data_IF_643350307335
#
_entry.id   IF_643350307335
#
_cell.length_a   1.000
_cell.length_b   1.000
_cell.length_c   1.000
_cell.angle_alpha   90.00
_cell.angle_beta   90.00
_cell.angle_gamma   90.00
#
_symmetry.space_group_name_H-M   'P 1'
#
loop_
_entity.id
_entity.type
_entity.pdbx_description
1 polymer ?
#
# COMPACT_ATOMS: atom_id res chain seq x y z
N UNK A 1 -7.79 -12.59 -27.62
CA UNK A 1 -8.63 -13.37 -27.12
C UNK A 1 -10.05 -14.11 -28.28
N UNK A 2 -10.62 -14.83 -28.40
CA UNK A 2 -11.91 -15.12 -29.25
C UNK A 2 -13.31 -15.20 -28.89
N UNK A 3 -13.67 -14.38 -30.13
CA UNK A 3 -14.93 -14.36 -30.06
C UNK A 3 -15.79 -14.75 -31.22
N UNK A 4 -17.43 -14.90 -31.16
CA UNK A 4 -18.15 -15.65 -32.00
C UNK A 4 -18.35 -14.60 -32.92
N UNK A 5 -18.03 -15.12 -34.63
CA UNK A 5 -18.39 -14.07 -35.81
C UNK A 5 -19.48 -12.68 -35.32
N UNK A 6 -20.57 -14.03 -35.41
CA UNK A 6 -22.25 -13.12 -34.79
C UNK A 6 -22.08 -12.10 -34.20
N UNK A 7 -20.98 -12.18 -32.47
CA UNK A 7 -20.81 -11.17 -32.11
C UNK A 7 -20.27 -9.98 -32.00
N UNK A 8 -19.20 -10.57 -33.22
CA UNK A 8 -18.32 -9.46 -33.41
C UNK A 8 -17.88 -7.78 -33.63
N UNK A 9 -19.45 -7.85 -34.22
CA UNK A 9 -19.31 -6.29 -34.55
C UNK A 9 -20.12 -5.46 -33.18
N UNK A 10 -20.82 -6.27 -32.68
CA UNK A 10 -21.57 -5.88 -31.37
C UNK A 10 -20.76 -5.72 -30.15
N UNK A 11 -19.59 -6.39 -30.35
CA UNK A 11 -18.34 -6.45 -29.56
C UNK A 11 -17.52 -5.03 -29.40
N UNK A 12 -17.04 -4.56 -30.60
CA UNK A 12 -16.22 -3.37 -31.03
C UNK A 12 -17.30 -1.99 -30.67
N UNK A 13 -18.31 -2.35 -31.08
CA UNK A 13 -19.49 -1.12 -30.91
C UNK A 13 -19.50 -0.84 -29.48
N UNK A 14 -19.03 -1.87 -28.23
CA UNK A 14 -19.37 -1.80 -27.03
C UNK A 14 -17.92 -1.51 -26.57
N UNK A 15 -17.17 -1.76 -26.96
CA UNK A 15 -15.67 -1.37 -26.66
C UNK A 15 -15.02 0.18 -27.06
N UNK A 16 -15.90 0.75 -28.36
CA UNK A 16 -15.66 2.02 -28.63
C UNK A 16 -16.71 3.35 -28.05
N UNK A 17 -17.24 2.90 -26.77
CA UNK A 17 -18.17 3.27 -25.64
C UNK A 17 -17.44 3.45 -24.57
N UNK A 18 -16.18 2.73 -24.52
CA UNK A 18 -15.31 3.27 -23.23
C UNK A 18 -14.46 4.00 -23.15
N UNK A 19 -14.71 5.45 -22.54
CA UNK A 19 -13.73 6.58 -22.87
C UNK A 19 -11.95 6.35 -22.85
N UNK A 20 -11.86 6.91 -23.95
CA UNK A 20 -10.28 6.51 -24.35
C UNK A 20 -9.87 7.85 -24.77
N UNK A 21 -8.41 8.12 -24.49
CA UNK A 21 -7.91 9.10 -24.94
C UNK A 21 -7.23 8.83 -26.68
N UNK A 22 -7.29 8.22 -26.69
CA UNK A 22 -6.81 7.64 -28.26
C UNK A 22 -7.30 6.18 -28.64
N UNK A 23 -7.99 6.06 -29.61
CA UNK A 23 -8.18 4.62 -30.32
C UNK A 23 -7.80 4.44 -31.84
N UNK A 24 -7.10 3.19 -31.57
CA UNK A 24 -6.59 2.73 -32.87
C UNK A 24 -6.89 1.33 -33.43
N UNK A 25 -7.63 1.27 -34.33
CA UNK A 25 -7.86 -0.09 -34.72
C UNK A 25 -7.75 -0.32 -36.00
N UNK A 26 -7.71 -1.85 -35.97
CA UNK A 26 -7.02 -2.62 -37.28
C UNK A 26 -8.02 -4.08 -37.32
N UNK A 27 -8.68 -4.02 -38.70
CA UNK A 27 -9.43 -4.84 -38.83
C UNK A 27 -9.24 -5.85 -40.15
N UNK A 28 -8.93 -6.76 -39.97
CA UNK A 28 -8.34 -8.03 -41.33
C UNK A 28 -9.28 -8.88 -41.16
N UNK A 29 -9.75 -9.48 -42.49
CA UNK A 29 -10.59 -10.67 -42.58
C UNK A 29 -10.13 -11.39 -43.65
N UNK A 30 -10.06 -12.68 -44.18
CA UNK A 30 -9.98 -12.97 -45.39
C UNK A 30 -10.72 -14.05 -45.79
N UNK A 31 -11.57 -13.76 -46.96
CA UNK A 31 -12.83 -14.52 -47.69
C UNK A 31 -11.86 -16.13 -48.28
N UNK A 32 -12.82 -16.95 -47.68
CA UNK A 32 -12.16 -18.41 -47.96
C UNK A 32 -13.72 -19.39 -48.39
N UNK A 33 -14.54 -18.36 -48.96
CA UNK A 33 -15.53 -19.19 -49.76
C UNK A 33 -15.57 -19.42 -50.63
N UNK A 34 -14.46 -19.23 -51.83
CA UNK A 34 -14.03 -19.27 -53.16
C UNK A 34 -13.35 -21.42 -52.67
N UNK A 35 -11.96 -21.27 -51.62
CA UNK A 35 -11.17 -21.97 -51.43
C UNK A 35 -12.45 -23.43 -50.90
N UNK A 36 -13.59 -23.12 -49.72
CA UNK A 36 -14.41 -23.92 -49.41
C UNK A 36 -15.01 -24.69 -50.20
N UNK A 37 -15.68 -23.83 -51.26
CA UNK A 37 -16.36 -24.28 -52.86
C UNK A 37 -15.65 -25.29 -53.90
N UNK A 38 -14.08 -24.92 -53.68
CA UNK A 38 -12.97 -26.00 -54.52
C UNK A 38 -13.02 -27.57 -53.40
N UNK A 39 -12.77 -27.11 -52.51
CA UNK A 39 -12.79 -28.13 -51.63
C UNK A 39 -13.36 -28.95 -51.38
N UNK A 40 -15.00 -28.55 -51.38
CA UNK A 40 -16.11 -29.56 -51.34
C UNK A 40 -16.36 -30.33 -53.22
N UNK A 41 -16.43 -29.65 -53.87
CA UNK A 41 -16.01 -30.29 -55.37
C UNK A 41 -14.66 -31.22 -55.66
N UNK A 42 -13.45 -31.39 -54.38
CA UNK A 42 -12.56 -32.12 -54.75
C UNK A 42 -12.60 -33.61 -54.07
N UNK A 43 -13.56 -32.70 -52.85
CA UNK A 43 -14.03 -33.71 -51.68
C UNK A 43 -14.83 -35.18 -52.78
N UNK A 44 -15.89 -34.25 -53.28
CA UNK A 44 -16.85 -35.12 -54.06
C UNK A 44 -15.92 -36.16 -55.60
N UNK A 45 -15.22 -35.28 -56.25
CA UNK A 45 -14.66 -35.51 -56.95
C UNK A 45 -13.81 -37.55 -56.72
N UNK A 46 -13.27 -37.25 -54.98
CA UNK A 46 -12.59 -38.29 -54.85
C UNK A 46 -13.39 -39.24 -54.16
N UNK A 47 -14.53 -38.80 -53.65
CA UNK A 47 -15.52 -40.14 -53.16
C UNK A 47 -16.01 -40.83 -54.03
N UNK A 48 -15.87 -40.24 -55.42
CA UNK A 48 -16.41 -40.77 -56.58
C UNK A 48 -15.24 -41.58 -57.01
N UNK A 49 -14.30 -41.43 -57.19
CA UNK A 49 -13.12 -42.52 -57.09
C UNK A 49 -13.05 -42.99 -56.22
N UNK A 50 -13.12 -42.96 -54.99
CA UNK A 50 -13.58 -43.95 -53.82
C UNK A 50 -14.21 -45.09 -54.10
N UNK A 51 -15.96 -44.96 -54.57
CA UNK A 51 -16.51 -45.68 -54.69
C UNK A 51 -16.24 -46.78 -56.07
N UNK A 52 -15.80 -46.39 -56.92
CA UNK A 52 -15.01 -46.77 -58.13
C UNK A 52 -13.90 -47.80 -58.12
N UNK A 53 -13.05 -47.81 -57.13
CA UNK A 53 -11.68 -48.46 -56.83
C UNK A 53 -12.29 -49.23 -56.15
N UNK A 54 -13.41 -49.54 -54.81
CA UNK A 54 -14.07 -50.49 -54.56
C UNK A 54 -15.03 -50.79 -55.26
N UNK A 55 -15.45 -50.64 -56.41
CA UNK A 55 -16.31 -51.34 -57.31
C UNK A 55 -15.27 -52.02 -58.30
N UNK A 56 -13.60 -51.89 -58.20
CA UNK A 56 -12.67 -52.52 -58.99
C UNK A 56 -12.56 -53.83 -57.68
N UNK A 57 -12.12 -53.43 -56.76
CA UNK A 57 -11.82 -54.37 -55.41
C UNK A 57 -12.57 -55.43 -55.62
N UNK A 58 -14.28 -55.36 -55.65
CA UNK A 58 -15.09 -56.45 -55.76
C UNK A 58 -15.01 -57.45 -57.01
N UNK A 59 -14.21 -56.87 -58.04
CA UNK A 59 -14.36 -57.41 -59.40
C UNK A 59 -12.53 -58.25 -59.98
N UNK A 60 -11.66 -58.00 -59.02
CA UNK A 60 -10.87 -57.94 -58.94
C UNK A 60 -10.38 -59.90 -58.85
N UNK A 61 -9.94 -60.37 -59.86
CA UNK A 61 -9.96 -62.03 -59.95
C UNK A 61 -8.06 -61.96 -59.52
N UNK A 62 -7.37 -61.03 -59.77
CA UNK A 62 -5.66 -61.43 -59.75
C UNK A 62 -5.41 -60.94 -58.29
N UNK A 63 -4.49 -61.35 -57.78
CA UNK A 63 -4.03 -60.67 -56.89
C UNK A 63 -3.14 -59.36 -56.70
N UNK A 64 -2.37 -59.30 -57.66
CA UNK A 64 -1.55 -58.24 -58.55
C UNK A 64 -2.47 -56.95 -58.61
N UNK A 65 -4.12 -57.37 -59.25
CA UNK A 65 -4.82 -56.18 -59.34
C UNK A 65 -5.54 -55.62 -58.05
N UNK A 66 -5.59 -56.60 -57.17
CA UNK A 66 -6.19 -56.17 -55.56
C UNK A 66 -5.27 -55.81 -54.96
N UNK A 67 -4.20 -55.80 -54.93
CA UNK A 67 -3.00 -54.71 -54.22
C UNK A 67 -2.90 -53.78 -55.19
N UNK A 68 -2.63 -53.18 -55.87
CA UNK A 68 -2.67 -52.17 -57.27
C UNK A 68 -3.69 -51.30 -56.67
N UNK A 69 -5.21 -51.82 -56.48
CA UNK A 69 -6.46 -51.12 -56.43
C UNK A 69 -6.48 -50.74 -54.55
N UNK A 70 -6.00 -51.40 -53.87
CA UNK A 70 -5.85 -51.32 -52.26
C UNK A 70 -4.91 -50.23 -51.99
N UNK A 71 -3.57 -49.71 -52.57
CA UNK A 71 -2.91 -49.07 -52.46
C UNK A 71 -3.36 -47.50 -53.45
N UNK A 72 -3.92 -47.43 -54.27
CA UNK A 72 -4.89 -46.16 -54.74
C UNK A 72 -6.09 -46.07 -53.60
N UNK A 73 -6.89 -46.57 -53.21
CA UNK A 73 -7.73 -46.32 -52.53
C UNK A 73 -7.30 -45.41 -51.00
N UNK A 74 -6.02 -46.59 -50.65
CA UNK A 74 -5.11 -45.71 -49.75
C UNK A 74 -4.98 -44.25 -49.48
N UNK A 75 -4.44 -44.40 -50.95
CA UNK A 75 -4.21 -42.85 -51.71
C UNK A 75 -5.10 -42.04 -51.71
N UNK A 76 -6.12 -42.13 -51.80
CA UNK A 76 -7.58 -41.71 -52.52
C UNK A 76 -8.29 -41.26 -50.65
N UNK A 77 -8.31 -42.37 -50.03
CA UNK A 77 -8.74 -42.23 -48.57
C UNK A 77 -8.02 -41.02 -47.58
N UNK A 78 -6.56 -40.97 -47.47
CA UNK A 78 -5.68 -40.02 -47.66
C UNK A 78 -5.91 -38.75 -47.82
N UNK A 79 -6.19 -38.56 -49.27
CA UNK A 79 -6.47 -37.18 -49.54
C UNK A 79 -7.66 -36.45 -49.68
N UNK A 80 -8.84 -37.91 -49.37
CA UNK A 80 -10.09 -37.16 -48.71
C UNK A 80 -10.59 -36.73 -47.07
N UNK A 81 -9.32 -37.58 -46.19
CA UNK A 81 -9.07 -36.67 -44.81
C UNK A 81 -8.28 -35.27 -44.83
N UNK A 82 -7.69 -35.59 -45.69
CA UNK A 82 -6.85 -33.89 -45.55
C UNK A 82 -7.62 -32.99 -46.11
N UNK A 83 -8.18 -33.14 -47.30
CA UNK A 83 -9.80 -32.12 -47.44
C UNK A 83 -10.48 -31.59 -46.51
N UNK A 84 -11.05 -32.86 -45.83
CA UNK A 84 -12.21 -33.03 -44.52
C UNK A 84 -11.61 -32.17 -43.75
N UNK A 85 -10.01 -32.33 -43.65
CA UNK A 85 -9.32 -31.47 -42.51
C UNK A 85 -9.28 -30.17 -42.60
N UNK A 86 -9.08 -29.80 -43.92
CA UNK A 86 -8.79 -28.12 -44.11
C UNK A 86 -10.02 -27.76 -44.37
N UNK A 87 -11.44 -28.25 -44.50
CA UNK A 87 -12.92 -27.65 -44.31
C UNK A 87 -12.93 -27.43 -43.10
N UNK A 88 -12.68 -28.24 -41.89
CA UNK A 88 -12.88 -28.37 -40.27
C UNK A 88 -12.32 -27.30 -39.85
N UNK A 89 -10.78 -26.83 -40.28
CA UNK A 89 -10.42 -25.54 -40.03
C UNK A 89 -10.69 -24.31 -40.75
N UNK A 90 -11.23 -24.42 -41.44
CA UNK A 90 -12.09 -23.32 -42.35
C UNK A 90 -13.71 -23.00 -41.33
N UNK A 91 -13.89 -24.09 -40.92
CA UNK A 91 -15.72 -23.98 -40.67
C UNK A 91 -15.18 -23.43 -38.74
N UNK A 92 -13.87 -23.81 -38.43
CA UNK A 92 -13.48 -23.48 -37.09
C UNK A 92 -13.09 -22.06 -37.27
N UNK A 93 -12.52 -21.62 -38.04
CA UNK A 93 -11.65 -20.26 -38.37
C UNK A 93 -12.76 -19.30 -38.14
N UNK A 94 -14.04 -19.16 -39.49
CA UNK A 94 -14.86 -18.45 -39.57
C UNK A 94 -15.92 -18.44 -38.97
N UNK A 95 -16.25 -19.26 -37.50
CA UNK A 95 -16.64 -19.27 -36.72
C UNK A 95 -16.47 -18.20 -35.29
N UNK A 96 -15.12 -17.88 -35.37
CA UNK A 96 -14.31 -16.70 -34.48
C UNK A 96 -13.68 -16.13 -34.70
N UNK A 97 -13.89 -14.92 -34.86
CA UNK A 97 -12.84 -13.74 -35.14
C UNK A 97 -12.12 -13.54 -33.94
N UNK A 98 -10.43 -13.34 -34.16
CA UNK A 98 -9.93 -12.78 -33.12
C UNK A 98 -9.40 -11.52 -32.70
N UNK A 99 -9.36 -11.41 -31.56
CA UNK A 99 -9.42 -9.62 -31.28
C UNK A 99 -8.00 -9.65 -30.11
N UNK A 100 -6.81 -9.04 -30.46
CA UNK A 100 -5.94 -8.60 -29.54
C UNK A 100 -6.43 -7.33 -29.43
N UNK A 101 -6.24 -6.91 -27.95
CA UNK A 101 -6.49 -5.46 -27.09
C UNK A 101 -5.41 -4.86 -26.42
N UNK A 102 -4.57 -4.22 -27.22
CA UNK A 102 -3.53 -3.78 -26.06
C UNK A 102 -4.03 -2.18 -25.37
N UNK A 103 -3.55 -1.77 -24.29
CA UNK A 103 -4.45 -1.01 -23.13
C UNK A 103 -3.04 -0.13 -22.90
N UNK A 104 -2.81 1.22 -23.08
CA UNK A 104 -2.34 2.12 -22.49
C UNK A 104 -2.38 2.90 -21.84
N UNK A 105 -1.91 3.14 -20.65
CA UNK A 105 -2.40 3.96 -19.41
C UNK A 105 -2.03 5.48 -19.75
N UNK A 106 -2.69 6.68 -19.72
CA UNK A 106 -1.90 7.91 -20.23
C UNK A 106 -2.11 8.27 -18.83
N UNK A 107 -1.02 8.58 -17.86
CA UNK A 107 -1.14 9.17 -16.76
C UNK A 107 -1.12 11.04 -16.99
N UNK A 108 -2.73 11.17 -16.40
CA UNK A 108 -2.82 12.53 -16.85
C UNK A 108 -2.46 13.19 -15.58
N UNK A 109 -1.64 12.75 -14.54
CA UNK A 109 -0.97 13.28 -13.20
C UNK A 109 0.38 13.64 -14.15
N UNK A 110 0.87 13.30 -14.92
CA UNK A 110 2.52 13.89 -15.71
C UNK A 110 1.99 14.64 -16.69
N UNK A 111 0.83 15.21 -17.18
CA UNK A 111 0.51 16.38 -18.32
C UNK A 111 0.04 17.37 -17.24
N UNK A 112 -0.27 16.95 -16.08
CA UNK A 112 -1.03 18.07 -15.23
C UNK A 112 0.17 18.83 -14.73
N UNK A 113 1.45 18.00 -14.43
CA UNK A 113 2.16 18.31 -14.24
C UNK A 113 3.67 18.97 -14.95
N UNK A 114 3.57 18.56 -16.12
CA UNK A 114 4.16 19.58 -17.28
C UNK A 114 3.11 20.97 -17.99
N UNK A 115 1.77 21.19 -18.08
CA UNK A 115 0.82 21.96 -17.94
C UNK A 115 1.05 23.27 -16.96
N UNK A 116 1.43 22.37 -15.30
CA UNK A 116 1.73 23.46 -14.50
C UNK A 116 3.04 24.23 -14.71
N UNK A 117 3.99 23.25 -15.54
CA UNK A 117 5.35 23.75 -15.97
C UNK A 117 5.08 25.05 -16.68
N UNK A 118 4.27 25.21 -17.57
CA UNK A 118 3.93 26.24 -18.94
C UNK A 118 3.01 27.43 -18.67
N UNK A 119 2.32 27.37 -17.25
CA UNK A 119 1.11 28.45 -16.85
C UNK A 119 1.89 29.97 -17.17
N UNK A 120 1.38 30.72 -17.47
CA UNK A 120 1.91 32.33 -17.85
C UNK A 120 2.31 32.69 -16.05
N UNK A 121 3.64 33.49 -15.84
CA UNK A 121 3.97 34.00 -14.48
C UNK A 121 2.64 34.75 -13.68
N UNK A 122 2.43 35.54 -14.43
CA UNK A 122 0.67 36.10 -13.77
C UNK A 122 -0.12 34.77 -12.77
N UNK A 123 -0.57 33.64 -13.26
CA UNK A 123 -1.27 32.34 -12.85
C UNK A 123 -0.08 31.67 -11.66
N UNK A 124 0.77 31.70 -12.30
CA UNK A 124 1.69 31.35 -11.22
C UNK A 124 1.96 31.65 -9.88
N UNK A 125 1.99 33.49 -9.64
CA UNK A 125 2.06 34.60 -8.74
C UNK A 125 0.69 34.47 -8.07
N UNK A 126 -0.35 34.50 -8.75
CA UNK A 126 -1.82 34.42 -8.31
C UNK A 126 -2.06 33.40 -7.36
N UNK A 127 -1.56 31.91 -7.53
CA UNK A 127 -1.99 30.59 -7.34
C UNK A 127 -0.91 30.70 -5.96
N UNK A 128 0.55 31.27 -6.53
CA UNK A 128 1.30 30.83 -5.01
C UNK A 128 0.48 31.87 -4.25
N UNK A 129 -0.06 33.21 -4.32
CA UNK A 129 -0.54 34.11 -3.30
C UNK A 129 -1.71 33.35 -2.54
N UNK A 130 -2.87 32.99 -3.68
CA UNK A 130 -3.95 32.48 -3.05
C UNK A 130 -3.50 31.03 -1.82
N UNK A 131 -2.68 30.40 -2.31
CA UNK A 131 -1.51 28.76 -1.98
C UNK A 131 -1.21 29.64 -0.53
N UNK A 132 -0.81 30.27 -0.42
CA UNK A 132 -0.30 31.28 1.20
C UNK A 132 -1.42 32.01 2.17
N UNK A 133 -2.43 32.57 1.39
CA UNK A 133 -3.62 32.71 2.21
C UNK A 133 -4.43 31.61 2.66
N UNK A 134 -4.31 30.51 1.98
CA UNK A 134 -5.03 29.13 2.62
C UNK A 134 -4.29 28.62 3.54
N UNK A 135 -2.96 28.33 3.74
CA UNK A 135 -2.02 28.33 4.43
C UNK A 135 -2.39 29.49 5.98
N UNK A 136 -2.52 30.66 5.72
CA UNK A 136 -3.17 31.49 6.92
C UNK A 136 -4.05 31.22 7.05
N UNK A 137 -5.38 31.17 6.61
CA UNK A 137 -6.23 30.36 6.52
C UNK A 137 -6.56 29.43 7.66
N UNK A 138 -5.62 27.96 7.13
CA UNK A 138 -5.94 27.06 8.16
C UNK A 138 -4.56 27.46 9.68
N UNK A 139 -3.94 28.09 9.60
CA UNK A 139 -3.49 28.55 11.00
C UNK A 139 -4.37 29.15 11.43
N UNK A 140 -4.95 29.97 11.22
CA UNK A 140 -5.75 30.51 12.12
C UNK A 140 -7.15 29.08 12.50
N UNK A 141 -7.43 28.37 11.55
CA UNK A 141 -8.32 27.47 12.32
C UNK A 141 -7.83 26.57 13.57
N UNK A 142 -6.70 26.52 13.06
CA UNK A 142 -5.51 25.58 14.18
C UNK A 142 -5.42 26.42 15.58
N UNK A 143 -5.07 28.24 15.51
CA UNK A 143 -5.22 28.53 16.21
C UNK A 143 -7.05 28.61 17.11
N UNK A 144 -7.76 28.98 16.35
CA UNK A 144 -9.35 28.88 17.24
C UNK A 144 -9.32 27.32 17.87
N UNK A 145 -9.03 26.21 17.03
CA UNK A 145 -9.42 25.26 17.69
C UNK A 145 -8.14 25.00 19.13
N UNK A 146 -7.13 25.38 19.09
CA UNK A 146 -6.79 25.32 20.42
C UNK A 146 -7.21 26.38 21.32
N UNK A 147 -7.68 27.47 21.08
CA UNK A 147 -8.21 27.91 22.12
C UNK A 147 -9.39 27.40 22.45
N UNK A 148 -10.76 27.38 21.92
CA UNK A 148 -11.63 26.10 22.26
C UNK A 148 -11.00 24.98 23.05
N UNK A 149 -10.01 24.24 22.68
CA UNK A 149 -9.62 23.00 23.61
C UNK A 149 -9.07 24.07 25.28
N UNK A 150 -8.57 25.16 24.93
CA UNK A 150 -7.98 25.42 26.27
C UNK A 150 -9.16 26.00 27.42
N UNK A 151 -10.50 26.48 26.47
CA UNK A 151 -11.41 27.13 27.48
C UNK A 151 -11.96 26.52 28.74
N UNK A 152 -12.24 25.45 28.63
CA UNK A 152 -12.41 24.43 30.09
C UNK A 152 -11.21 24.58 30.83
N UNK A 153 -9.78 24.28 30.58
CA UNK A 153 -8.53 24.40 31.69
C UNK A 153 -8.50 25.72 32.22
N UNK A 154 -8.66 26.99 31.27
CA UNK A 154 -8.88 28.35 31.82
C UNK A 154 -9.73 28.27 32.76
N UNK A 155 -11.11 28.05 32.59
CA UNK A 155 -12.24 27.65 33.61
C UNK A 155 -11.86 27.52 34.70
N UNK A 156 -11.51 25.98 34.56
CA UNK A 156 -10.66 25.65 35.86
C UNK A 156 -10.07 25.75 36.53
N UNK A 157 -8.75 26.44 36.19
CA UNK A 157 -7.72 27.43 36.84
C UNK A 157 -8.19 28.32 37.20
N UNK A 158 -9.29 29.19 36.58
CA UNK A 158 -9.80 30.45 37.35
C UNK A 158 -10.40 30.05 38.79
N UNK A 159 -11.50 28.85 38.29
CA UNK A 159 -12.34 28.27 39.83
C UNK A 159 -11.08 27.73 41.19
N UNK A 160 -9.95 27.06 40.84
CA UNK A 160 -8.95 26.82 41.92
C UNK A 160 -8.36 28.51 42.18
N UNK A 161 -7.89 28.88 41.45
CA UNK A 161 -7.66 30.74 41.81
C UNK A 161 -8.78 31.64 42.76
N UNK A 162 -9.57 30.88 42.41
CA UNK A 162 -10.92 31.81 43.62
C UNK A 162 -11.01 31.12 44.67
N UNK A 163 -11.07 29.55 44.91
CA UNK A 163 -11.02 28.72 45.88
C UNK A 163 -9.52 28.90 46.89
N UNK A 164 -8.78 29.19 46.43
CA UNK A 164 -7.77 29.43 47.10
C UNK A 164 -7.54 31.09 47.30
N UNK A 165 -7.80 31.86 46.53
CA UNK A 165 -8.27 33.14 47.28
C UNK A 165 -9.28 33.57 48.45
N UNK A 166 -10.09 32.62 48.47
CA UNK A 166 -11.11 32.50 49.19
C UNK A 166 -10.96 32.09 50.21
N UNK A 167 -9.63 31.00 50.49
CA UNK A 167 -9.69 30.36 51.31
C UNK A 167 -8.18 31.27 52.05
N UNK A 168 -7.33 31.50 51.82
CA UNK A 168 -6.14 32.68 52.19
C UNK A 168 -6.82 33.65 53.04
N UNK A 169 -7.82 34.14 51.85
CA UNK A 169 -8.35 35.20 52.97
C UNK A 169 -9.47 35.01 54.09
N UNK A 170 -10.07 33.65 54.20
CA UNK A 170 -10.78 33.25 55.41
C UNK A 170 -9.67 32.69 56.56
N UNK A 171 -8.32 32.15 56.18
CA UNK A 171 -7.48 32.30 57.23
C UNK A 171 -6.95 33.43 57.65
N UNK A 172 -6.64 34.17 56.77
CA UNK A 172 -6.49 35.98 57.76
C UNK A 172 -7.44 36.33 58.85
N UNK A 173 -8.74 36.00 58.94
CA UNK A 173 -9.54 36.34 59.60
C UNK A 173 -9.52 35.57 60.97
N UNK A 174 -9.17 34.03 60.69
CA UNK A 174 -9.28 33.42 62.10
C UNK A 174 -8.08 33.54 62.95
N UNK A 175 -6.97 34.09 61.79
CA UNK A 175 -5.51 34.86 63.06
C UNK A 175 -5.97 36.22 64.17
N UNK A 176 -7.35 36.66 63.75
CA UNK A 176 -7.32 37.68 64.69
C UNK A 176 -8.11 37.53 65.54
N UNK A 177 -8.59 35.88 65.66
CA UNK A 177 -9.55 35.36 66.72
C UNK A 177 -8.47 34.93 67.71
N UNK A 178 -7.77 33.97 67.41
CA UNK A 178 -6.95 33.97 68.45
C UNK A 178 -5.52 33.99 69.03
N UNK A 179 -5.27 35.81 68.11
CA UNK A 179 -4.43 36.20 69.06
C UNK A 179 -5.05 37.27 70.24
N UNK A 180 -6.43 37.07 70.02
CA UNK A 180 -7.70 37.87 71.75
C UNK A 180 -7.29 36.29 72.30
N UNK A 181 -7.47 35.50 72.16
CA UNK A 181 -7.33 34.19 73.72
C UNK A 181 -6.08 33.88 74.12
N UNK A 182 -4.97 34.16 73.39
CA UNK A 182 -3.37 34.66 74.10
C UNK A 182 -2.81 35.97 74.98
N UNK A 183 -4.33 36.85 74.67
CA UNK A 183 -3.50 38.07 75.35
C UNK A 183 -4.37 38.01 76.59
N UNK A 184 -5.72 36.88 76.71
CA UNK A 184 -5.99 36.63 78.14
C UNK A 184 -5.42 35.65 78.77
N UNK A 185 -4.77 35.27 78.48
CA UNK A 185 -4.00 34.08 78.93
C UNK A 185 -2.70 34.79 80.17
N UNK A 186 -2.26 35.42 78.53
CA UNK A 186 -0.83 36.64 79.28
C UNK A 186 -1.62 37.73 80.35
N UNK A 187 -2.97 37.84 80.28
CA UNK A 187 -3.55 38.85 81.71
C UNK A 187 -3.03 37.92 83.18
N UNK A 188 -3.30 37.08 82.94
CA UNK A 188 -3.15 36.08 84.28
C UNK A 188 -1.69 35.64 85.22
N UNK A 189 -1.10 35.54 83.84
CA UNK A 189 0.82 35.19 84.23
C UNK A 189 1.25 36.16 84.43
N UNK A 190 0.94 37.25 84.42
CA UNK A 190 1.59 38.58 84.38
C UNK A 190 2.03 39.59 85.85
N UNK A 191 1.74 38.96 86.93
CA UNK A 191 1.67 39.47 88.43
C UNK A 191 2.61 39.23 89.15
N UNK A 192 3.88 38.40 88.92
CA UNK A 192 5.00 37.85 90.00
C UNK A 192 6.46 37.94 89.13
N UNK A 193 6.97 38.29 90.11
CA UNK A 193 8.36 38.22 90.02
C UNK A 193 9.46 38.65 89.28
N UNK A 194 9.75 40.10 89.35
CA UNK A 194 10.90 40.99 88.53
C UNK A 194 12.11 40.93 89.60
N UNK A 195 13.07 40.04 89.64
CA UNK A 195 14.51 40.39 89.79
C UNK A 195 15.45 39.41 88.75
N UNK A 196 16.54 40.29 88.42
CA UNK A 196 17.83 39.56 88.41
C UNK A 196 18.83 38.45 89.13
N UNK A 197 19.74 38.20 89.05
CA UNK A 197 20.83 38.11 87.79
C UNK A 197 20.90 37.32 87.45
N UNK A 198 21.46 37.07 86.23
CA UNK A 198 23.12 37.40 85.35
C UNK A 198 24.10 36.85 86.09
N UNK A 199 24.42 36.13 85.21
CA UNK A 199 26.04 35.63 84.88
C UNK A 199 26.65 34.69 83.86
N UNK A 200 27.60 34.87 83.28
CA UNK A 200 28.69 34.04 82.15
C UNK A 200 27.94 32.91 81.48
N UNK A 201 28.43 32.84 80.26
CA UNK A 201 28.38 31.86 79.42
C UNK A 201 29.86 31.11 79.32
N UNK A 202 30.04 29.70 79.29
CA UNK A 202 30.71 29.86 77.50
C UNK A 202 30.21 28.36 76.66
N UNK A 203 30.51 28.67 75.63
CA UNK A 203 30.79 28.19 74.43
C UNK A 203 31.18 26.15 74.80
N UNK A 204 31.35 25.87 73.62
CA UNK A 204 30.29 25.40 72.75
C UNK A 204 29.91 23.78 71.89
N UNK A 205 28.88 23.16 72.19
CA UNK A 205 28.26 22.43 71.40
C UNK A 205 26.58 22.71 71.55
N UNK A 206 25.63 22.61 70.25
CA UNK A 206 25.99 21.50 69.18
C UNK A 206 25.97 21.99 67.59
N UNK A 207 26.80 21.08 66.75
CA UNK A 207 26.74 21.24 65.47
C UNK A 207 26.54 20.51 64.52
N UNK A 208 27.07 19.38 65.58
CA UNK A 208 27.48 18.01 64.49
C UNK A 208 26.35 16.95 64.16
N UNK A 209 25.03 17.02 64.72
CA UNK A 209 24.31 16.02 64.82
C UNK A 209 23.70 15.91 63.36
N UNK A 210 23.39 17.43 62.07
CA UNK A 210 22.65 17.21 61.18
C UNK A 210 23.42 17.24 59.88
N UNK A 211 24.77 17.14 60.22
CA UNK A 211 25.59 16.82 59.00
C UNK A 211 25.61 15.23 58.26
N UNK A 212 25.70 14.27 59.31
CA UNK A 212 25.07 13.27 58.98
C UNK A 212 24.03 12.00 58.20
N UNK A 213 23.01 12.68 58.58
CA UNK A 213 21.57 12.61 57.37
C UNK A 213 22.13 12.60 56.20
N UNK A 214 22.64 14.04 55.66
CA UNK A 214 22.37 13.75 54.53
C UNK A 214 23.21 13.34 53.37
N UNK A 215 24.41 13.04 54.25
CA UNK A 215 25.70 12.03 53.10
C UNK A 215 24.86 10.80 53.24
N UNK A 216 23.95 10.08 53.62
CA UNK A 216 23.38 8.78 53.95
C UNK A 216 22.43 8.39 52.59
N UNK A 217 22.25 9.73 52.09
CA UNK A 217 21.07 9.49 51.09
C UNK A 217 21.90 9.59 49.34
N UNK A 218 23.12 10.14 49.67
CA UNK A 218 23.56 10.93 48.20
C UNK A 218 24.73 9.63 47.98
N UNK A 219 24.40 8.07 48.62
CA UNK A 219 25.42 7.13 48.71
C UNK A 219 24.43 5.85 47.99
N UNK A 220 22.89 6.00 48.37
CA UNK A 220 21.83 5.16 47.52
C UNK A 220 21.97 5.64 46.05
N UNK A 221 21.88 6.65 45.65
CA UNK A 221 21.23 6.91 43.98
C UNK A 221 22.39 6.32 43.42
N UNK A 222 23.73 6.79 43.77
CA UNK A 222 24.96 6.04 43.12
C UNK A 222 25.21 4.80 42.59
N UNK A 223 24.17 3.84 43.98
CA UNK A 223 24.49 2.34 43.29
C UNK A 223 23.56 2.05 42.28
N UNK A 224 22.46 2.46 41.88
CA UNK A 224 21.75 2.08 41.22
C UNK A 224 21.74 2.55 39.91
N UNK A 225 22.60 3.88 39.32
CA UNK A 225 23.22 4.34 38.26
C UNK A 225 24.44 2.86 37.63
N UNK A 226 24.73 2.56 38.46
CA UNK A 226 25.98 1.95 38.20
C UNK A 226 25.82 0.12 37.67
N UNK A 227 23.86 -0.39 37.83
CA UNK A 227 23.35 -1.93 37.66
C UNK A 227 23.38 -1.61 36.01
N UNK A 228 22.13 -0.85 35.40
CA UNK A 228 21.43 -0.70 34.24
C UNK A 228 22.91 -0.49 32.91
N UNK A 229 24.15 -0.54 33.50
CA UNK A 229 25.38 -0.08 32.32
C UNK A 229 26.26 -1.27 32.04
N UNK A 230 25.67 -2.28 32.41
CA UNK A 230 26.39 -3.52 32.20
C UNK A 230 25.83 -4.74 32.12
N UNK A 231 24.57 -4.57 30.90
CA UNK A 231 23.99 -5.96 30.43
C UNK A 231 23.56 -5.68 28.84
N UNK A 232 24.70 -4.85 27.99
CA UNK A 232 24.64 -4.75 26.87
C UNK A 232 25.80 -4.29 25.87
N UNK A 233 26.99 -5.07 26.28
CA UNK A 233 27.57 -6.05 25.72
C UNK A 233 28.09 -7.59 25.91
N UNK A 234 27.32 -8.30 24.66
CA UNK A 234 27.67 -9.19 24.51
C UNK A 234 26.67 -9.80 23.50
N UNK A 235 26.91 -9.74 22.26
CA UNK A 235 26.52 -11.06 21.31
C UNK A 235 27.61 -10.99 20.21
N UNK A 236 28.53 -12.00 19.95
CA UNK A 236 29.53 -11.90 18.85
C UNK A 236 28.44 -13.08 17.84
N UNK A 237 29.03 -12.75 16.42
CA UNK A 237 28.03 -13.29 15.39
C UNK A 237 28.74 -14.71 15.36
N UNK A 238 27.80 -15.90 14.82
CA UNK A 238 28.75 -16.86 13.45
C UNK A 238 28.64 -16.51 12.08
N UNK A 239 28.83 -16.98 11.25
CA UNK A 239 28.64 -17.20 9.65
C UNK A 239 28.33 -18.44 9.34
N UNK A 240 27.57 -19.05 8.69
CA UNK A 240 27.40 -19.80 7.62
C UNK A 240 26.59 -19.77 7.16
N UNK A 241 26.59 -19.92 5.26
CA UNK A 241 28.13 -20.61 4.74
C UNK A 241 27.69 -20.27 3.38
N UNK A 242 28.49 -21.16 2.61
CA UNK A 242 28.69 -20.79 0.97
C UNK A 242 28.69 -22.53 0.42
N UNK A 243 27.95 -22.42 -0.19
CA UNK A 243 28.02 -23.53 -1.47
C UNK A 243 27.88 -22.61 -3.29
N UNK A 244 28.89 -23.24 -3.90
CA UNK A 244 29.21 -22.71 -5.51
C UNK A 244 28.54 -24.33 -5.88
N UNK A 245 28.81 -24.73 -7.68
CA UNK A 245 29.11 -25.73 -7.98
C UNK A 245 28.03 -26.51 -8.74
N UNK A 246 27.51 -26.98 -9.43
CA UNK A 246 27.88 -26.82 -10.79
C UNK A 246 26.84 -26.14 -11.67
N UNK A 247 26.80 -27.02 -12.66
CA UNK A 247 26.54 -27.91 -13.58
C UNK A 247 26.48 -27.01 -15.72
N UNK A 248 26.68 -27.92 -16.11
CA UNK A 248 26.92 -27.59 -18.03
C UNK A 248 25.23 -28.47 -18.71
N UNK A 249 24.48 -27.76 -19.83
CA UNK A 249 24.18 -28.69 -20.40
C UNK A 249 24.76 -27.81 -21.88
N UNK A 250 25.33 -28.57 -22.72
CA UNK A 250 25.51 -27.90 -24.35
C UNK A 250 25.36 -28.03 -25.18
N UNK A 251 24.19 -26.99 -25.83
CA UNK A 251 23.07 -27.36 -26.86
C UNK A 251 23.74 -26.47 -28.17
N UNK A 252 24.92 -26.58 -28.83
CA UNK A 252 25.23 -26.08 -30.16
C UNK A 252 24.28 -26.24 -30.94
N UNK A 253 24.32 -25.40 -31.95
CA UNK A 253 23.35 -25.39 -33.24
C UNK A 253 24.46 -24.29 -34.31
N UNK A 254 25.07 -24.74 -34.85
CA UNK A 254 25.60 -23.79 -36.16
C UNK A 254 24.39 -23.30 -36.98
N UNK A 255 24.50 -22.21 -37.51
CA UNK A 255 24.37 -22.40 -39.34
C UNK A 255 24.15 -20.47 -39.67
N UNK A 256 25.35 -20.14 -40.11
CA UNK A 256 25.52 -19.97 -42.09
C UNK A 256 24.64 -19.39 -42.65
#
# INVERSE_FOLDING_TARGET
MKVPASGFSSFLSNLEKVKHAKLQRSIQGQDVSEEYVDLESRLKAKQMMEAQYTEFMKKATKPADLVAFANELGSIQEEIERIKGRMRYIDQNVSFSTVELRLYQTDESLDVMKKKGQDPLGTRASQALSGSLNALSVTFQWIVVILAGALPILIGAALVLIIVFAYRRRRQRRQSEQSQLIREANRQSGRTQEKMPEIRQPSPEIKQTQAKANQTQAKADQAQLKVEKTQSEDVQAPQVGADPVDDRENGNRDKK
#
